data_IF_903680662074
#
_entry.id   IF_903680662074
#
_cell.length_a   1.000
_cell.length_b   1.000
_cell.length_c   1.000
_cell.angle_alpha   90.00
_cell.angle_beta   90.00
_cell.angle_gamma   90.00
#
_symmetry.space_group_name_H-M   'P 1'
#
loop_
_entity.id
_entity.type
_entity.pdbx_description
1 polymer ?
#
# COMPACT_ATOMS: atom_id res chain seq x y z
N UNK A 1 -11.39 41.02 -51.78
CA UNK A 1 -12.31 40.38 -50.38
C UNK A 1 -12.77 39.01 -50.51
N UNK A 2 -12.79 38.47 -51.82
CA UNK A 2 -12.90 36.53 -51.59
C UNK A 2 -11.46 36.11 -51.50
N UNK A 3 -10.73 36.27 -51.78
CA UNK A 3 -9.21 36.04 -51.63
C UNK A 3 -9.00 36.02 -50.48
N UNK A 4 -9.07 36.74 -49.79
CA UNK A 4 -8.79 37.07 -48.25
C UNK A 4 -9.69 36.01 -47.39
N UNK A 5 -10.89 36.11 -47.40
CA UNK A 5 -11.91 34.95 -46.99
C UNK A 5 -11.48 33.37 -47.58
N UNK A 6 -11.08 33.11 -48.71
CA UNK A 6 -10.36 31.92 -49.21
C UNK A 6 -9.35 31.35 -48.18
N UNK A 7 -8.33 32.43 -47.88
CA UNK A 7 -7.38 32.51 -46.93
C UNK A 7 -7.61 31.94 -45.61
N UNK A 8 -8.40 32.70 -44.86
CA UNK A 8 -8.96 32.50 -44.04
C UNK A 8 -9.33 31.63 -43.66
N UNK A 9 -10.38 30.79 -44.07
CA UNK A 9 -10.85 29.56 -44.11
C UNK A 9 -10.14 28.44 -44.63
N UNK A 10 -9.30 28.38 -45.51
CA UNK A 10 -8.24 27.14 -45.26
C UNK A 10 -6.99 27.54 -44.28
N UNK A 11 -6.96 28.32 -43.63
CA UNK A 11 -5.84 28.62 -42.63
C UNK A 11 -7.39 27.75 -41.35
N UNK A 12 -8.11 28.21 -40.92
CA UNK A 12 -9.08 27.96 -40.30
C UNK A 12 -9.26 26.34 -40.53
N UNK A 13 -9.15 25.59 -41.32
CA UNK A 13 -9.11 24.28 -41.62
C UNK A 13 -8.12 23.91 -41.32
N UNK A 14 -6.87 23.73 -41.50
CA UNK A 14 -5.42 23.79 -40.88
C UNK A 14 -5.31 23.68 -39.90
N UNK A 15 -5.68 24.37 -38.95
CA UNK A 15 -5.65 24.73 -37.48
C UNK A 15 -6.80 23.77 -36.91
N UNK A 16 -7.89 23.12 -37.20
CA UNK A 16 -8.90 22.39 -36.72
C UNK A 16 -8.08 20.93 -37.32
N UNK A 17 -7.26 21.27 -38.23
CA UNK A 17 -6.78 19.38 -38.75
C UNK A 17 -6.15 19.20 -37.75
N UNK A 18 -5.05 20.02 -37.19
CA UNK A 18 -3.79 20.36 -36.42
C UNK A 18 -4.68 19.26 -34.90
N UNK A 19 -5.58 20.51 -34.31
CA UNK A 19 -6.13 20.11 -33.20
C UNK A 19 -7.06 19.15 -32.95
N UNK A 20 -7.58 18.20 -34.13
CA UNK A 20 -7.93 16.91 -34.14
C UNK A 20 -7.06 16.10 -34.51
N UNK A 21 -6.20 16.07 -34.96
CA UNK A 21 -4.79 15.01 -35.10
C UNK A 21 -4.09 15.23 -33.59
N UNK A 22 -3.81 16.28 -32.85
CA UNK A 22 -3.45 16.00 -31.33
C UNK A 22 -4.54 15.26 -30.57
N UNK A 23 -5.93 15.31 -30.72
CA UNK A 23 -6.79 15.49 -29.90
C UNK A 23 -7.17 13.43 -29.65
N UNK A 24 -7.22 13.35 -31.33
CA UNK A 24 -7.31 11.69 -31.71
C UNK A 24 -5.63 11.02 -31.49
N UNK A 25 -4.61 11.71 -31.17
CA UNK A 25 -3.63 10.96 -30.84
C UNK A 25 -4.04 9.67 -29.92
N UNK A 26 -3.57 9.10 -29.49
CA UNK A 26 -2.85 7.49 -28.62
C UNK A 26 -1.80 8.41 -27.27
N UNK A 27 -1.02 9.28 -27.85
CA UNK A 27 -0.74 10.15 -26.58
C UNK A 27 -2.03 10.56 -25.08
N UNK A 28 -3.13 10.38 -25.99
CA UNK A 28 -4.15 10.66 -24.89
C UNK A 28 -4.26 9.26 -23.47
N UNK A 29 -4.01 8.35 -24.28
CA UNK A 29 -4.35 6.98 -23.81
C UNK A 29 -2.93 6.95 -22.54
N UNK A 30 -1.70 7.44 -23.20
CA UNK A 30 -0.72 7.58 -22.40
C UNK A 30 -0.63 8.07 -21.20
N UNK A 31 -1.27 9.57 -21.66
CA UNK A 31 -1.54 10.40 -20.54
C UNK A 31 -2.58 10.18 -19.61
N UNK A 32 -3.74 9.67 -19.95
CA UNK A 32 -4.61 8.86 -18.75
C UNK A 32 -4.41 8.08 -18.10
N UNK A 33 -3.03 6.71 -18.68
CA UNK A 33 -3.18 5.65 -18.12
C UNK A 33 -2.23 6.07 -16.95
N UNK A 34 -1.65 7.12 -17.12
CA UNK A 34 -0.40 8.64 -16.44
C UNK A 34 -1.24 8.69 -15.25
N UNK A 35 -2.11 9.43 -15.55
CA UNK A 35 -3.13 9.96 -14.45
C UNK A 35 -3.51 9.03 -13.34
N UNK A 36 -4.30 7.90 -13.98
CA UNK A 36 -4.96 7.11 -13.17
C UNK A 36 -3.69 6.18 -13.10
N UNK A 37 -2.97 5.56 -13.31
CA UNK A 37 -1.54 5.47 -12.46
C UNK A 37 -1.12 5.90 -11.50
N UNK A 38 -0.78 7.43 -11.12
CA UNK A 38 -0.74 8.20 -10.12
C UNK A 38 -1.46 8.60 -9.04
N UNK A 39 -2.66 8.56 -9.61
CA UNK A 39 -3.91 8.62 -8.60
C UNK A 39 -4.04 7.39 -7.96
N UNK A 40 -3.93 5.75 -8.52
CA UNK A 40 -4.20 4.78 -7.90
C UNK A 40 -3.26 4.90 -6.31
N UNK A 41 -1.86 5.10 -6.91
CA UNK A 41 -0.41 5.57 -6.13
C UNK A 41 -1.27 6.15 -4.97
N UNK A 42 -1.46 7.31 -5.20
CA UNK A 42 -1.48 8.26 -4.06
C UNK A 42 -3.04 7.70 -3.38
N UNK A 43 -3.77 6.99 -3.96
CA UNK A 43 -4.88 6.24 -3.04
C UNK A 43 -4.88 5.08 -1.98
N UNK A 44 -3.65 4.11 -2.55
CA UNK A 44 -2.96 3.62 -2.15
C UNK A 44 -2.15 4.46 -0.73
N UNK A 45 -1.20 5.01 -1.33
CA UNK A 45 -0.56 5.65 0.16
C UNK A 45 -1.33 6.16 1.23
N UNK A 46 -2.44 6.59 0.88
CA UNK A 46 -3.82 7.43 1.37
C UNK A 46 -3.99 6.38 2.57
N UNK A 47 -4.55 5.15 2.30
CA UNK A 47 -5.13 3.33 2.72
C UNK A 47 -4.35 3.67 3.60
N UNK A 48 -2.84 3.12 3.61
CA UNK A 48 -1.39 2.82 4.32
C UNK A 48 -1.92 3.63 5.94
N UNK A 49 -1.97 4.95 5.98
CA UNK A 49 -2.63 5.79 6.71
C UNK A 49 -3.66 5.55 7.72
N UNK A 50 -4.34 5.21 7.17
CA UNK A 50 -5.97 4.69 7.50
C UNK A 50 -5.91 2.95 8.25
N UNK A 51 -5.30 2.52 7.11
CA UNK A 51 -5.12 0.55 8.00
C UNK A 51 -3.92 0.72 8.93
N UNK A 52 -2.90 1.79 8.99
CA UNK A 52 -1.86 2.12 10.33
C UNK A 52 -2.86 2.77 11.14
N UNK A 53 -4.16 3.81 11.59
CA UNK A 53 -4.83 3.75 12.28
C UNK A 53 -5.65 2.64 12.90
N UNK A 54 -6.35 2.41 11.92
CA UNK A 54 -6.77 0.41 12.20
C UNK A 54 -5.66 -0.16 13.09
N UNK A 55 -4.92 -0.53 12.48
CA UNK A 55 -4.26 -1.09 13.65
C UNK A 55 -3.95 -0.78 15.11
N UNK A 56 -3.64 0.23 14.89
CA UNK A 56 -2.97 1.24 16.44
C UNK A 56 -4.26 1.18 17.34
N UNK A 57 -5.41 0.95 16.70
CA UNK A 57 -7.13 0.73 17.35
C UNK A 57 -6.93 -0.85 17.35
N UNK A 58 -6.85 -1.51 16.80
CA UNK A 58 -7.33 -2.74 17.08
C UNK A 58 -6.53 -3.83 18.00
N UNK A 59 -4.86 -3.52 17.50
CA UNK A 59 -3.75 -4.46 18.05
C UNK A 59 -4.12 -4.19 19.66
N UNK A 60 -4.01 -3.41 20.56
CA UNK A 60 -4.23 -3.40 21.47
C UNK A 60 -5.30 -3.95 22.13
N UNK A 61 -6.93 -3.76 21.61
CA UNK A 61 -8.05 -4.48 22.03
C UNK A 61 -7.91 -6.01 21.87
N UNK A 62 -6.84 -6.77 20.77
CA UNK A 62 -6.68 -7.87 21.30
C UNK A 62 -5.63 -8.36 21.85
N UNK A 63 -4.89 -8.09 22.96
CA UNK A 63 -3.88 -8.49 23.90
C UNK A 63 -2.74 -8.18 23.19
N UNK A 64 -2.37 -7.40 22.11
CA UNK A 64 -0.80 -6.71 21.54
C UNK A 64 -0.98 -5.31 21.70
N UNK A 65 -0.94 -4.73 23.23
CA UNK A 65 -0.58 -3.36 23.66
C UNK A 65 1.07 -2.90 24.11
N UNK A 66 1.60 -4.24 24.26
CA UNK A 66 3.10 -4.42 24.46
C UNK A 66 4.06 -4.42 23.03
N UNK A 67 3.27 -3.84 22.53
CA UNK A 67 4.27 -3.75 21.00
C UNK A 67 5.81 -3.02 20.68
N UNK A 68 6.14 -3.57 20.67
CA UNK A 68 7.64 -2.32 20.81
C UNK A 68 7.95 -1.93 19.49
N UNK A 69 7.52 -2.79 18.19
CA UNK A 69 7.81 -1.47 17.04
C UNK A 69 7.27 -2.32 16.03
N UNK A 70 5.90 -1.46 15.22
CA UNK A 70 5.26 -1.39 13.96
C UNK A 70 6.11 -1.10 13.32
N UNK A 71 6.34 -2.15 11.98
CA UNK A 71 6.61 -2.16 10.55
C UNK A 71 5.45 -0.79 9.89
N UNK A 72 6.24 0.20 9.03
CA UNK A 72 5.38 0.86 8.33
C UNK A 72 4.46 -0.19 7.40
N UNK A 73 3.35 -0.31 7.24
CA UNK A 73 2.38 -0.21 6.79
C UNK A 73 2.79 -0.41 5.20
N UNK A 74 2.54 -1.11 4.15
CA UNK A 74 2.84 -1.35 3.02
C UNK A 74 1.66 -1.90 1.96
N UNK A 75 1.21 -1.40 1.45
CA UNK A 75 0.05 -1.67 0.34
C UNK A 75 0.95 -3.17 -0.78
N UNK A 76 0.26 -4.51 -0.58
CA UNK A 76 0.59 -5.40 -1.12
C UNK A 76 -0.52 -5.59 -2.45
N UNK A 77 0.24 -5.29 -3.35
CA UNK A 77 -1.12 -5.20 -4.58
C UNK A 77 -0.60 -5.90 -5.71
N UNK A 78 -1.50 -7.25 -6.15
CA UNK A 78 -1.25 -8.14 -7.17
C UNK A 78 -2.07 -7.62 -7.95
N UNK A 79 -1.91 -7.62 -9.15
CA UNK A 79 -3.06 -7.56 -10.81
C UNK A 79 -4.18 -8.12 -10.58
N UNK A 80 -5.18 -7.86 -10.32
CA UNK A 80 -6.35 -8.94 -10.02
C UNK A 80 -7.10 -9.64 -8.92
N UNK A 81 -5.79 -9.55 -7.77
CA UNK A 81 -6.08 -10.06 -6.21
C UNK A 81 -6.43 -8.76 -5.31
N UNK A 82 -6.88 -7.60 -5.71
CA UNK A 82 -6.86 -6.42 -4.41
C UNK A 82 -6.07 -6.25 -4.20
N UNK A 83 -6.20 -4.99 -3.15
CA UNK A 83 -5.05 -4.52 -2.54
C UNK A 83 -5.43 -4.99 -0.86
N UNK A 84 -4.04 -5.85 -0.46
CA UNK A 84 -3.91 -6.20 0.99
C UNK A 84 -3.13 -5.04 1.21
N UNK A 85 -3.14 -4.67 2.70
CA UNK A 85 -1.97 -4.23 3.24
C UNK A 85 -1.13 -4.95 4.24
N UNK A 86 0.21 -4.90 4.11
CA UNK A 86 0.75 -5.78 5.01
C UNK A 86 1.87 -5.25 6.14
N UNK A 87 1.72 -5.29 7.65
CA UNK A 87 2.74 -4.78 8.14
C UNK A 87 3.51 -6.11 8.91
N UNK A 88 4.25 -5.40 10.04
CA UNK A 88 4.58 -6.61 11.01
C UNK A 88 5.40 -6.46 12.04
N UNK A 89 4.87 -6.63 13.26
CA UNK A 89 5.76 -5.79 14.68
C UNK A 89 6.12 -7.10 15.51
N UNK A 90 7.01 -6.57 16.65
CA UNK A 90 7.12 -7.47 17.67
C UNK A 90 6.41 -6.94 19.30
N UNK A 91 6.47 -7.85 19.61
CA UNK A 91 6.23 -8.30 21.25
C UNK A 91 6.64 -8.09 22.14
N UNK A 92 6.90 -8.04 23.08
CA UNK A 92 7.59 -8.59 24.39
C UNK A 92 8.12 -9.76 24.50
N UNK A 93 7.11 -10.92 23.98
CA UNK A 93 7.62 -12.43 24.44
C UNK A 93 8.05 -12.36 22.91
N UNK A 94 7.57 -11.77 21.73
CA UNK A 94 8.78 -12.68 20.44
C UNK A 94 10.08 -11.93 21.08
N UNK A 95 10.40 -11.09 21.65
CA UNK A 95 11.71 -10.11 21.48
C UNK A 95 12.64 -11.26 22.70
N UNK A 96 12.23 -11.94 23.89
CA UNK A 96 12.16 -12.45 24.55
C UNK A 96 12.55 -13.67 24.09
N UNK A 97 12.10 -14.27 23.16
CA UNK A 97 12.16 -15.78 22.80
C UNK A 97 13.08 -15.37 21.42
N UNK A 98 13.22 -14.33 20.82
CA UNK A 98 14.86 -14.17 19.70
C UNK A 98 16.37 -14.05 20.90
N UNK A 99 15.90 -13.22 22.12
CA UNK A 99 17.16 -12.97 23.04
C UNK A 99 17.73 -14.29 23.42
N UNK A 100 16.31 -14.82 24.18
CA UNK A 100 16.61 -16.71 24.69
C UNK A 100 17.71 -17.40 23.50
N UNK A 101 17.10 -17.17 22.23
CA UNK A 101 17.89 -18.25 20.62
C UNK A 101 19.29 -17.74 20.55
N UNK A 102 19.27 -16.02 20.79
CA UNK A 102 20.78 -15.83 20.41
C UNK A 102 21.48 -16.32 21.88
N UNK A 103 21.31 -16.37 23.14
CA UNK A 103 22.08 -15.69 23.95
C UNK A 103 22.82 -17.84 23.95
N UNK A 104 21.71 -18.74 23.15
CA UNK A 104 22.07 -20.22 23.38
C UNK A 104 23.10 -20.13 22.34
N UNK A 105 23.37 -19.50 21.19
CA UNK A 105 24.29 -19.19 19.88
C UNK A 105 25.41 -18.90 20.34
N UNK A 106 26.00 -18.20 21.76
CA UNK A 106 26.71 -17.34 22.09
C UNK A 106 27.18 -15.80 21.22
N UNK A 107 25.51 -15.25 20.63
CA UNK A 107 25.74 -14.27 19.61
C UNK A 107 25.38 -13.10 20.63
N UNK A 108 26.15 -11.76 20.86
CA UNK A 108 25.67 -10.56 21.25
C UNK A 108 25.07 -10.01 20.07
N UNK A 109 24.07 -9.70 20.86
CA UNK A 109 22.90 -9.03 19.19
C UNK A 109 22.61 -7.50 19.65
N UNK A 110 22.75 -6.56 18.79
CA UNK A 110 21.99 -5.09 19.08
C UNK A 110 20.83 -5.32 18.95
N UNK A 111 20.58 -4.06 19.73
CA UNK A 111 18.62 -3.62 19.43
C UNK A 111 17.86 -4.35 18.53
N UNK A 112 18.74 -3.84 17.46
CA UNK A 112 17.65 -3.78 15.86
C UNK A 112 17.60 -5.21 16.15
N UNK A 113 18.49 -6.54 16.29
CA UNK A 113 18.44 -7.80 16.02
C UNK A 113 17.77 -8.76 16.50
N UNK A 114 16.98 -8.00 17.78
CA UNK A 114 15.90 -8.72 18.71
C UNK A 114 14.86 -8.92 18.22
N UNK A 115 14.54 -8.15 17.38
CA UNK A 115 13.13 -8.56 16.59
C UNK A 115 13.52 -9.35 15.31
N UNK A 116 14.29 -10.35 15.18
CA UNK A 116 13.93 -11.21 14.72
C UNK A 116 14.84 -12.59 14.93
N UNK A 117 14.29 -14.29 14.75
CA UNK A 117 13.51 -14.00 13.30
C UNK A 117 11.68 -14.40 14.34
N UNK A 118 11.53 -14.50 15.16
CA UNK A 118 10.56 -14.50 15.56
C UNK A 118 9.98 -12.75 15.96
N UNK A 119 8.49 -12.98 15.04
CA UNK A 119 7.78 -11.41 14.85
C UNK A 119 6.62 -12.01 14.54
N UNK A 120 4.82 -11.24 14.52
CA UNK A 120 4.74 -11.33 13.77
C UNK A 120 3.75 -10.09 12.91
N UNK A 121 3.23 -11.27 11.62
CA UNK A 121 2.66 -10.26 10.55
C UNK A 121 1.30 -10.06 10.58
N UNK A 122 1.19 -9.11 9.79
CA UNK A 122 -0.57 -8.61 9.99
C UNK A 122 -0.89 -8.49 8.78
N UNK A 123 -1.75 -8.97 8.01
CA UNK A 123 -2.39 -8.30 7.35
C UNK A 123 -3.96 -8.05 7.43
N UNK A 124 -3.75 -6.75 6.45
CA UNK A 124 -4.95 -5.88 6.33
C UNK A 124 -5.71 -5.45 5.29
N UNK A 125 -6.79 -6.48 4.76
CA UNK A 125 -7.40 -6.10 3.81
C UNK A 125 -9.02 -5.82 3.78
N UNK A 126 -9.60 -4.99 3.17
CA UNK A 126 -11.18 -4.48 2.86
C UNK A 126 -12.12 -5.44 3.17
N UNK A 127 -13.22 -5.58 3.70
CA UNK A 127 -14.42 -6.62 3.54
C UNK A 127 -15.98 -6.19 4.00
N UNK A 128 -16.21 -5.59 2.93
CA UNK A 128 -17.02 -5.28 2.66
C UNK A 128 -17.79 -3.53 3.14
N UNK A 129 -17.99 -3.17 4.14
CA UNK A 129 -17.55 -1.91 4.73
C UNK A 129 -16.96 -1.14 5.69
N UNK A 130 -15.72 -2.59 6.31
CA UNK A 130 -14.82 -2.92 7.54
C UNK A 130 -13.92 -3.36 6.92
N UNK A 131 -13.12 -3.42 7.71
CA UNK A 131 -11.54 -4.30 7.15
C UNK A 131 -11.70 -5.42 8.00
N UNK A 132 -10.59 -6.34 7.43
CA UNK A 132 -10.50 -7.48 8.20
C UNK A 132 -8.92 -7.62 8.36
N UNK A 133 -8.59 -7.71 10.10
CA UNK A 133 -7.31 -7.67 10.04
C UNK A 133 -6.73 -9.06 10.86
N UNK A 134 -5.84 -9.45 10.13
CA UNK A 134 -5.27 -11.05 10.40
C UNK A 134 -3.91 -10.85 10.62
N UNK A 135 -3.93 -11.77 12.11
CA UNK A 135 -2.25 -11.90 12.73
C UNK A 135 -2.02 -13.37 12.57
N UNK A 136 -0.71 -13.39 11.78
CA UNK A 136 -0.16 -14.34 12.14
C UNK A 136 1.33 -14.11 13.09
N UNK A 137 1.97 -15.92 13.48
CA UNK A 137 3.23 -15.39 13.48
C UNK A 137 4.36 -15.95 12.26
N UNK A 138 5.55 -15.50 12.40
CA UNK A 138 6.14 -15.29 11.35
C UNK A 138 6.78 -16.69 10.96
N UNK A 139 6.29 -17.65 11.70
CA UNK A 139 6.52 -18.83 11.26
C UNK A 139 5.24 -20.01 11.32
N UNK A 140 4.08 -19.08 11.16
CA UNK A 140 2.84 -19.70 10.57
C UNK A 140 2.27 -20.78 11.74
N UNK A 141 2.59 -20.50 12.90
CA UNK A 141 2.01 -21.53 13.82
C UNK A 141 0.67 -21.18 14.55
N UNK A 142 0.79 -19.53 14.33
CA UNK A 142 -0.53 -19.11 15.13
C UNK A 142 -1.23 -17.94 14.39
N UNK A 143 -2.57 -18.28 13.63
CA UNK A 143 -3.15 -16.91 12.66
C UNK A 143 -4.62 -16.77 13.63
N UNK A 144 -5.01 -15.56 13.61
CA UNK A 144 -6.54 -14.64 14.20
C UNK A 144 -6.54 -13.76 13.24
N UNK A 145 -7.79 -13.67 13.25
CA UNK A 145 -8.83 -12.82 12.44
C UNK A 145 -9.67 -12.33 12.58
N UNK A 146 -9.24 -11.22 12.51
CA UNK A 146 -10.65 -9.97 13.77
C UNK A 146 -11.44 -9.24 12.20
N UNK A 147 -12.83 -8.93 12.46
CA UNK A 147 -13.40 -7.76 11.54
C UNK A 147 -13.48 -6.83 12.11
N UNK A 148 -13.31 -5.39 11.82
CA UNK A 148 -13.22 -4.12 11.84
C UNK A 148 -13.91 -3.08 11.40
N UNK A 149 -15.22 -2.72 11.66
CA UNK A 149 -15.86 -1.80 11.54
C UNK A 149 -15.32 -0.61 11.30
#
# INVERSE_FOLDING_TARGET
>A
MEEEKMKAIKQLYHEHKIITLILTSPIWLFVLFSVLFTANEIYKSTQEGVVTEVLNKTLPQHGYSDIYYLNQVKADSHFGMGTTYVSSFSTKRTVKKNQALFAKSGKKIDKGDANLPYYKEVTVRRSGMGWKVTISDSIGQEESSYSVK
#
